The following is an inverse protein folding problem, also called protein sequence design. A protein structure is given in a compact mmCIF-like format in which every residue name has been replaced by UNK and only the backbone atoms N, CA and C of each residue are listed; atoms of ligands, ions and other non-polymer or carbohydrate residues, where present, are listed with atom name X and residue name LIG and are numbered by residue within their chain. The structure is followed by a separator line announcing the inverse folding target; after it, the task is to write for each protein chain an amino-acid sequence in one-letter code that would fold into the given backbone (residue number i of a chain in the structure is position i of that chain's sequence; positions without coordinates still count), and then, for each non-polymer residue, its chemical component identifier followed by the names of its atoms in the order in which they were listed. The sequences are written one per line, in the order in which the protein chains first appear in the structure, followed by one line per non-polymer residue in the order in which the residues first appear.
data_IF_782941994432
#
_entry.id   IF_782941994432
#
_cell.length_a   1.000
_cell.length_b   1.000
_cell.length_c   1.000
_cell.angle_alpha   90.00
_cell.angle_beta   90.00
_cell.angle_gamma   90.00
#
_symmetry.space_group_name_H-M   'P 1'
#
loop_
_entity.id
_entity.type
_entity.pdbx_description
1 polymer ?
#
# COMPACT_ATOMS: atom_id res chain seq x y z
N UNK A 1 9.08 -1.58 -7.85
CA UNK A 1 7.63 -1.15 -6.34
C UNK A 1 6.53 -1.70 -7.19
N UNK A 2 5.87 -3.36 -7.44
CA UNK A 2 4.90 -3.83 -7.68
C UNK A 2 3.34 -3.47 -7.22
N UNK A 3 2.88 -2.83 -6.45
CA UNK A 3 1.80 -2.30 -5.71
C UNK A 3 1.71 -1.15 -6.67
N UNK A 4 2.63 -0.23 -7.06
CA UNK A 4 2.44 0.70 -7.88
C UNK A 4 1.55 0.38 -9.31
N UNK A 5 2.54 -1.23 -9.64
CA UNK A 5 1.39 -1.69 -10.84
C UNK A 5 0.52 -1.62 -11.01
N UNK A 6 -0.02 -2.53 -9.60
CA UNK A 6 -1.36 -3.13 -9.66
C UNK A 6 -2.19 -1.72 -9.53
N UNK A 7 -1.85 -0.75 -8.95
CA UNK A 7 -2.50 0.45 -8.91
C UNK A 7 -3.17 1.20 -10.79
N UNK A 8 -1.63 0.98 -11.43
CA UNK A 8 -1.67 1.64 -12.60
C UNK A 8 -2.42 0.65 -13.70
N UNK A 9 -2.73 -0.42 -13.25
CA UNK A 9 -3.87 -1.47 -14.31
C UNK A 9 -5.10 -0.66 -14.15
N UNK A 10 -5.49 -0.12 -13.41
CA UNK A 10 -7.15 0.67 -13.46
C UNK A 10 -7.33 1.92 -12.84
N UNK A 11 -6.21 3.02 -12.52
CA UNK A 11 -6.69 4.00 -12.44
C UNK A 11 -5.22 4.65 -13.23
N UNK A 12 -5.69 5.57 -14.37
CA UNK A 12 -5.46 6.41 -15.09
C UNK A 12 -4.07 7.21 -14.60
N UNK A 13 -3.06 7.41 -14.48
CA UNK A 13 -1.72 8.05 -14.34
C UNK A 13 -1.08 8.59 -15.45
N UNK A 14 -0.85 10.25 -15.12
CA UNK A 14 -0.33 10.41 -16.35
C UNK A 14 1.17 10.58 -15.72
N UNK A 15 1.88 9.77 -16.76
CA UNK A 15 2.92 8.99 -16.74
C UNK A 15 3.99 10.53 -18.03
N UNK A 16 5.19 10.56 -17.74
CA UNK A 16 5.85 10.70 -18.73
C UNK A 16 6.90 9.18 -18.70
N UNK A 17 6.96 9.05 -19.78
CA UNK A 17 8.19 7.83 -20.10
C UNK A 17 9.28 8.20 -20.18
N UNK A 18 10.56 8.45 -19.56
CA UNK A 18 11.44 8.46 -19.93
C UNK A 18 12.35 7.04 -19.91
N UNK A 19 13.53 7.45 -21.47
CA UNK A 19 13.55 5.99 -21.48
C UNK A 19 14.72 5.43 -20.62
N UNK A 20 14.71 6.01 -19.43
CA UNK A 20 15.96 5.17 -18.44
C UNK A 20 15.13 5.12 -16.88
N UNK A 21 15.68 4.38 -16.56
CA UNK A 21 15.88 3.93 -14.97
C UNK A 21 14.63 4.00 -14.23
N UNK A 22 13.61 4.94 -14.21
CA UNK A 22 12.57 5.34 -13.39
C UNK A 22 11.65 6.46 -14.29
N UNK A 23 10.28 5.89 -13.66
CA UNK A 23 9.06 6.49 -13.68
C UNK A 23 9.02 8.01 -13.19
N UNK A 24 8.09 9.20 -14.17
CA UNK A 24 8.30 10.56 -13.62
C UNK A 24 6.37 10.47 -13.57
N UNK A 25 5.83 10.91 -11.97
CA UNK A 25 4.92 11.05 -11.98
C UNK A 25 4.38 11.88 -11.70
N UNK A 26 2.97 12.63 -11.95
CA UNK A 26 2.68 13.61 -11.28
C UNK A 26 2.38 13.82 -9.53
N UNK A 27 2.59 14.62 -8.94
CA UNK A 27 2.44 14.49 -7.31
C UNK A 27 0.87 14.02 -7.06
N UNK A 28 -0.61 14.84 -8.26
CA UNK A 28 -1.82 13.95 -7.84
C UNK A 28 -2.19 12.67 -8.13
N UNK A 29 -1.01 12.07 -8.77
CA UNK A 29 -1.45 10.75 -9.45
C UNK A 29 -0.67 9.97 -8.06
N UNK A 30 0.48 10.27 -7.83
CA UNK A 30 1.21 9.59 -6.68
C UNK A 30 0.56 10.08 -5.60
N UNK A 31 -0.19 10.92 -5.07
CA UNK A 31 -0.90 11.05 -3.92
C UNK A 31 -1.75 9.83 -4.10
N UNK A 32 -2.89 9.92 -5.14
CA UNK A 32 -3.34 8.96 -5.28
C UNK A 32 -3.76 7.63 -4.79
N UNK A 33 -2.76 7.13 -5.26
CA UNK A 33 -1.68 5.80 -5.13
C UNK A 33 -1.15 5.64 -3.71
N UNK A 34 -0.77 7.02 -2.90
CA UNK A 34 -0.77 6.46 -1.06
C UNK A 34 -2.07 6.60 -0.80
N UNK A 35 -3.15 7.46 -1.22
CA UNK A 35 -4.18 7.17 -0.72
C UNK A 35 -4.76 5.37 -0.76
N UNK A 36 -4.85 4.77 -1.79
CA UNK A 36 -5.13 3.56 -2.08
C UNK A 36 -4.12 2.41 -0.96
N UNK A 37 -2.99 3.20 -0.71
CA UNK A 37 -1.96 2.09 0.20
C UNK A 37 -2.59 2.58 1.50
N UNK A 38 -2.59 3.58 1.82
CA UNK A 38 -3.05 3.94 3.12
C UNK A 38 -4.40 3.29 3.71
N UNK A 39 -5.33 3.32 2.30
CA UNK A 39 -6.49 2.31 2.58
C UNK A 39 -6.29 0.98 2.96
N UNK A 40 -5.54 0.37 1.97
CA UNK A 40 -5.13 -1.29 1.65
C UNK A 40 -4.35 -1.57 3.09
N UNK A 41 -3.68 -0.82 3.24
CA UNK A 41 -2.90 -1.07 4.97
C UNK A 41 -3.59 -1.06 6.15
N UNK A 42 -4.50 -0.09 6.41
CA UNK A 42 -5.78 -0.03 7.33
C UNK A 42 -6.45 -1.31 7.45
N UNK A 43 -7.00 -1.98 6.00
CA UNK A 43 -7.44 -2.82 6.01
C UNK A 43 -6.73 -4.34 6.44
N UNK A 44 -5.62 -4.12 6.44
CA UNK A 44 -5.30 -5.36 6.59
C UNK A 44 -4.70 -5.21 8.04
N UNK A 45 -4.31 -4.33 8.34
CA UNK A 45 -4.25 -3.96 10.04
C UNK A 45 -5.46 -4.85 10.77
N UNK A 46 -6.04 -3.85 10.31
CA UNK A 46 -7.98 -4.31 11.04
C UNK A 46 -8.23 -5.90 11.03
N UNK A 47 -7.83 -6.57 9.80
CA UNK A 47 -8.05 -7.90 10.09
C UNK A 47 -7.17 -8.72 10.86
N UNK A 48 -5.83 -8.51 11.31
CA UNK A 48 -5.28 -8.67 11.91
C UNK A 48 -4.87 -10.18 11.81
N UNK A 49 -4.39 -10.54 10.80
CA UNK A 49 -4.57 -11.61 9.78
C UNK A 49 -2.87 -12.09 10.39
N UNK A 50 -2.04 -11.80 11.44
CA UNK A 50 -1.10 -12.32 11.49
C UNK A 50 -1.09 -13.20 13.11
N UNK A 51 -2.20 -12.03 13.77
CA UNK A 51 -2.64 -12.32 15.82
C UNK A 51 -1.27 -12.29 16.23
N UNK A 52 -0.43 -11.60 16.17
CA UNK A 52 0.59 -10.92 16.63
C UNK A 52 0.22 -10.45 18.13
N UNK A 53 0.84 -10.58 19.45
CA UNK A 53 0.64 -10.06 20.26
C UNK A 53 0.40 -8.69 20.33
N UNK A 54 1.08 -7.88 19.54
CA UNK A 54 1.11 -6.24 19.03
C UNK A 54 0.19 -6.14 17.90
N UNK A 55 -1.20 -5.74 18.29
CA UNK A 55 -1.90 -5.67 17.53
C UNK A 55 -1.58 -3.78 17.43
N UNK A 56 -1.91 -3.36 15.66
CA UNK A 56 -1.90 -1.87 15.55
C UNK A 56 -2.72 -1.31 16.21
N UNK A 57 -2.45 0.07 16.96
CA UNK A 57 -3.19 0.99 17.55
C UNK A 57 -3.12 1.66 16.67
N UNK A 58 -4.27 2.88 15.68
CA UNK A 58 -4.46 3.29 15.22
C UNK A 58 -4.10 4.70 16.15
N UNK A 59 -3.23 5.52 15.56
CA UNK A 59 -3.09 7.27 16.34
C UNK A 59 -4.01 7.97 15.88
N UNK A 60 -4.48 9.29 16.52
CA UNK A 60 -5.53 10.19 16.32
C UNK A 60 -5.11 10.32 14.69
N UNK A 61 -3.76 10.63 14.67
CA UNK A 61 -3.43 11.47 13.14
C UNK A 61 -3.48 10.42 12.02
N UNK A 62 -3.42 9.09 12.26
CA UNK A 62 -3.87 8.07 11.41
C UNK A 62 -4.95 8.10 11.18
N UNK A 63 -5.77 7.87 12.33
CA UNK A 63 -7.37 8.15 12.05
C UNK A 63 -7.98 9.34 11.15
N UNK A 64 -7.43 10.42 11.55
CA UNK A 64 -7.89 11.43 10.64
C UNK A 64 -7.48 11.72 9.70
N UNK A 65 -6.54 10.85 9.38
CA UNK A 65 -6.12 10.74 7.81
C UNK A 65 -6.69 9.75 6.77
N UNK A 66 -6.76 8.83 7.36
CA UNK A 66 -8.03 7.62 6.81
C UNK A 66 -9.11 8.67 6.40
N UNK A 67 -9.80 9.17 7.30
CA UNK A 67 -11.15 9.37 7.48
C UNK A 67 -11.20 10.73 5.90
N UNK A 68 -10.07 11.48 6.07
CA UNK A 68 -10.05 12.59 5.46
C UNK A 68 -9.82 11.95 3.15
N UNK A 69 -9.31 10.51 3.21
CA UNK A 69 -8.74 9.69 2.39
C UNK A 69 -10.01 9.12 2.05
N UNK A 70 -11.04 8.12 2.81
CA UNK A 70 -12.34 8.18 3.07
C UNK A 70 -13.45 9.03 2.40
N UNK A 71 -13.00 9.96 3.16
CA UNK A 71 -14.47 10.99 2.58
C UNK A 71 -14.30 12.03 1.28
N UNK A 72 -12.70 11.82 0.99
CA UNK A 72 -12.63 12.17 -0.38
C UNK A 72 -13.09 11.27 -1.52
N UNK A 73 -13.14 10.30 -1.11
CA UNK A 73 -13.20 8.35 -1.93
C UNK A 73 -14.48 8.20 -2.34
N UNK A 74 -15.50 8.53 -0.68
CA UNK A 74 -16.37 8.12 -0.92
C UNK A 74 -17.25 7.29 -1.90
N UNK A 75 -17.18 8.31 -2.87
CA UNK A 75 -18.02 7.51 -4.18
C UNK A 75 -17.45 6.64 -4.91
N UNK A 76 -16.10 6.72 -5.00
CA UNK A 76 -15.08 5.82 -5.94
C UNK A 76 -15.41 4.47 -5.77
N UNK A 77 -16.29 3.92 -6.27
CA UNK A 77 -16.86 2.28 -6.15
C UNK A 77 -15.45 1.39 -7.05
N UNK A 78 -15.18 2.19 -7.94
CA UNK A 78 -13.98 1.12 -8.09
C UNK A 78 -12.99 1.43 -7.11
N UNK A 79 -11.96 2.06 -6.39
CA UNK A 79 -10.79 2.64 -5.58
C UNK A 79 -11.40 1.30 -4.90
N UNK A 80 -12.77 0.95 -3.61
CA UNK A 80 -12.82 0.01 -2.84
C UNK A 80 -12.85 -1.34 -3.22
N UNK A 81 -13.64 -1.26 -4.30
CA UNK A 81 -13.28 -2.79 -4.88
C UNK A 81 -12.16 -3.03 -5.18
N UNK A 82 -11.02 -2.91 -5.70
CA UNK A 82 -9.43 -3.08 -5.88
C UNK A 82 -8.82 -3.20 -4.71
N UNK A 83 -9.43 -2.37 -3.59
CA UNK A 83 -8.61 -2.53 -2.17
C UNK A 83 -9.15 -3.83 -1.68
N UNK A 84 -10.57 -4.37 -1.78
CA UNK A 84 -10.64 -5.23 -1.42
C UNK A 84 -10.01 -6.87 -2.56
N UNK A 85 -10.13 -6.30 -3.22
CA UNK A 85 -9.88 -7.52 -4.36
C UNK A 85 -8.50 -8.07 -3.92
N UNK A 86 -7.54 -6.64 -3.83
CA UNK A 86 -6.20 -7.19 -3.72
C UNK A 86 -6.08 -7.20 -2.34
N UNK A 87 -6.47 -7.06 -1.39
CA UNK A 87 -6.68 -7.92 0.11
C UNK A 87 -7.10 -9.07 0.22
N UNK A 88 -7.93 -9.50 -0.60
CA UNK A 88 -8.23 -11.07 -0.85
C UNK A 88 -7.17 -11.56 -1.19
N UNK A 89 -6.49 -11.12 -2.33
CA UNK A 89 -5.37 -11.96 -2.96
C UNK A 89 -4.29 -11.83 -1.80
N UNK A 90 -3.55 -10.95 -1.51
CA UNK A 90 -2.45 -10.91 -0.70
C UNK A 90 -2.81 -11.88 1.18
N UNK A 91 -4.14 -11.78 1.38
CA UNK A 91 -4.91 -12.65 2.60
C UNK A 91 -4.15 -14.13 2.34
N UNK A 92 -4.93 -14.28 0.98
CA UNK A 92 -4.85 -16.07 0.31
C UNK A 92 -3.10 -16.21 0.45
N UNK A 93 -2.34 -15.70 0.03
CA UNK A 93 -1.33 -15.66 -0.28
C UNK A 93 -0.27 -15.83 1.39
N UNK A 94 -0.40 -14.90 1.91
CA UNK A 94 -0.20 -15.08 3.54
C UNK A 94 -0.83 -15.95 4.20
N UNK A 95 -1.44 -16.58 4.28
CA UNK A 95 -1.93 -17.99 4.59
C UNK A 95 -1.41 -18.93 4.05
N UNK A 96 -1.34 -19.02 2.84
CA UNK A 96 -0.59 -20.06 2.14
C UNK A 96 0.85 -20.27 2.74
N UNK A 97 1.41 -19.14 2.46
CA UNK A 97 3.13 -19.24 2.97
C UNK A 97 3.52 -19.36 4.54
N UNK A 98 2.56 -18.78 5.23
CA UNK A 98 2.59 -18.93 6.67
C UNK A 98 2.23 -20.60 6.94
N UNK A 99 1.31 -21.46 6.35
CA UNK A 99 1.55 -22.54 6.53
C UNK A 99 2.69 -23.52 5.76
N UNK A 100 3.21 -23.05 4.77
CA UNK A 100 4.75 -23.44 4.37
C UNK A 100 5.66 -23.14 5.17
N UNK A 101 5.66 -22.17 5.59
CA UNK A 101 6.64 -21.28 6.74
C UNK A 101 6.80 -22.26 8.19
N UNK A 102 5.35 -22.84 8.75
CA UNK A 102 4.97 -23.32 9.85
C UNK A 102 5.66 -25.07 9.35
N UNK A 103 5.68 -25.67 8.09
CA UNK A 103 5.97 -27.01 8.04
C UNK A 103 7.58 -26.77 7.58
N UNK A 104 8.05 -25.95 6.91
CA UNK A 104 9.54 -26.09 6.56
C UNK A 104 10.37 -24.93 7.65
N UNK A 105 11.04 -25.31 8.27
CA UNK A 105 12.19 -24.11 8.98
C UNK A 105 12.86 -23.06 8.32
N UNK A 106 12.01 -22.27 7.32
CA UNK A 106 13.00 -21.35 6.79
C UNK A 106 12.19 -19.92 6.95
N UNK A 107 12.09 -19.03 7.91
CA UNK A 107 11.23 -17.99 8.73
C UNK A 107 11.11 -16.66 8.20
N UNK A 108 11.81 -17.46 6.66
CA UNK A 108 11.98 -15.43 6.24
C UNK A 108 11.79 -16.24 4.52
N UNK A 109 10.76 -16.17 4.38
CA UNK A 109 9.75 -16.14 2.71
C UNK A 109 10.39 -15.12 1.75
N UNK A 110 10.70 -14.96 1.21
CA UNK A 110 10.95 -13.62 -0.25
C UNK A 110 9.77 -12.91 -1.00
N UNK A 111 8.82 -13.82 -0.75
CA UNK A 111 7.41 -13.42 -0.60
C UNK A 111 6.98 -12.01 -0.77
N UNK A 112 7.12 -11.05 -1.79
CA UNK A 112 6.60 -9.64 -1.56
C UNK A 112 5.28 -9.65 -1.19
N UNK A 113 4.39 -10.07 -1.25
CA UNK A 113 3.08 -10.22 -0.86
C UNK A 113 2.77 -10.73 0.85
N UNK A 114 3.75 -11.68 1.31
CA UNK A 114 3.91 -12.32 2.80
C UNK A 114 4.21 -10.64 3.77
N UNK A 115 5.54 -9.97 2.75
CA UNK A 115 5.85 -8.86 3.66
C UNK A 115 5.07 -7.88 3.40
N UNK A 116 4.33 -7.31 2.39
CA UNK A 116 3.48 -6.26 2.11
C UNK A 116 2.34 -6.73 3.86
N UNK A 117 1.87 -7.72 4.35
CA UNK A 117 1.26 -7.90 5.22
C UNK A 117 1.70 -7.90 6.48
N UNK A 118 3.51 -8.33 6.47
CA UNK A 118 3.83 -8.52 7.57
C UNK A 118 4.66 -6.74 8.36
N UNK A 119 4.77 -5.75 7.48
CA UNK A 119 5.23 -4.92 7.29
C UNK A 119 4.13 -3.51 7.31
N UNK A 120 2.73 -4.37 7.50
CA UNK A 120 1.25 -3.28 6.98
C UNK A 120 1.49 -1.61 7.95
N UNK A 121 1.91 -2.03 9.28
CA UNK A 121 2.46 -0.79 10.22
C UNK A 121 3.33 -0.08 9.71
N UNK A 122 4.27 -0.25 9.20
CA UNK A 122 5.37 0.61 8.78
C UNK A 122 5.24 1.17 6.96
N UNK A 123 4.21 0.59 6.45
CA UNK A 123 3.95 1.15 5.64
C UNK A 123 3.12 1.97 5.86
N UNK A 124 2.29 1.69 6.29
CA UNK A 124 0.89 2.86 6.65
C UNK A 124 1.56 4.12 6.79
N UNK A 125 2.46 3.82 8.32
CA UNK A 125 3.17 5.06 9.07
C UNK A 125 3.74 6.05 7.59
N UNK A 126 4.44 5.32 6.89
CA UNK A 126 5.39 5.75 5.75
C UNK A 126 4.65 6.64 4.53
N UNK A 127 3.15 5.88 4.42
CA UNK A 127 2.33 6.53 3.46
C UNK A 127 2.13 7.88 3.65
N UNK A 128 1.76 7.70 5.22
CA UNK A 128 0.75 9.28 5.74
C UNK A 128 2.21 10.48 5.94
N UNK A 129 3.39 9.63 6.35
CA UNK A 129 4.44 10.70 6.29
C UNK A 129 5.19 11.28 4.72
N UNK A 130 4.89 10.06 3.73
CA UNK A 130 5.49 10.91 2.80
C UNK A 130 4.21 11.73 1.57
N UNK A 131 3.23 11.20 1.62
CA UNK A 131 2.19 11.87 1.36
C UNK A 131 2.17 13.74 2.23
N UNK A 132 2.34 13.60 3.37
CA UNK A 132 2.46 14.96 4.29
C UNK A 132 3.61 15.85 3.13
N UNK A 133 4.96 15.26 3.06
CA UNK A 133 6.44 15.85 2.73
C UNK A 133 5.93 15.98 1.21
N UNK A 134 4.83 15.67 0.48
CA UNK A 134 4.55 15.86 -1.10
C UNK A 134 3.91 16.70 -1.12
N UNK A 135 2.44 16.80 -0.46
CA UNK A 135 1.66 17.78 -0.25
C UNK A 135 2.14 19.33 -0.31
N UNK A 136 3.71 19.24 0.72
CA UNK A 136 4.12 20.69 1.03
C UNK A 136 5.17 21.15 -0.33
N UNK A 137 5.63 20.15 -1.05
CA UNK A 137 6.82 20.61 -2.50
C UNK A 137 6.22 20.62 -3.47
N UNK A 138 4.95 20.04 -3.72
CA UNK A 138 3.92 19.95 -4.69
C UNK A 138 4.89 20.03 -6.52
N UNK A 139 6.20 19.13 -6.47
CA UNK A 139 6.83 18.36 -7.77
C UNK A 139 6.39 17.17 -7.76
N UNK A 140 6.94 16.99 -9.45
CA UNK A 140 6.56 15.53 -10.01
C UNK A 140 7.65 14.87 -8.96
N UNK A 141 7.11 13.32 -8.75
CA UNK A 141 7.57 11.85 -8.17
C UNK A 141 8.60 11.61 -9.47
N UNK A 142 10.16 11.54 -8.86
CA UNK A 142 10.46 10.16 -9.99
C UNK A 142 10.46 9.06 -8.88
N UNK A 143 9.69 7.72 -9.83
CA UNK A 143 9.77 6.23 -8.45
C UNK A 143 11.21 5.65 -9.25
N UNK A 144 12.09 5.22 -8.44
CA UNK A 144 13.40 4.35 -9.10
C UNK A 144 13.00 3.17 -8.68
N UNK A 145 13.55 2.14 -9.30
CA UNK A 145 12.81 1.00 -8.48
C UNK A 145 14.57 0.29 -8.66
N UNK A 146 14.79 0.01 -7.44
CA UNK A 146 15.84 -0.83 -7.03
C UNK A 146 16.45 -2.15 -7.99
N UNK A 147 17.26 -2.20 -9.19
CA UNK A 147 17.51 -3.75 -9.76
C UNK A 147 18.23 -4.36 -8.96
#
# INVERSE_FOLDING_TARGET
MFQYGNFTDYFDVDQIDEVNDGKNVKTKDFIRFLDYMILLMKKILDADLDKSEYKHEFSKEEIEEISKIENLNQENKLLFQRIEAEFVWLKQNFLKEKEEADMNQNYRSRDPDYNTILCADWFLVNCIRMKKEIEEINTNILIVDSI
#
